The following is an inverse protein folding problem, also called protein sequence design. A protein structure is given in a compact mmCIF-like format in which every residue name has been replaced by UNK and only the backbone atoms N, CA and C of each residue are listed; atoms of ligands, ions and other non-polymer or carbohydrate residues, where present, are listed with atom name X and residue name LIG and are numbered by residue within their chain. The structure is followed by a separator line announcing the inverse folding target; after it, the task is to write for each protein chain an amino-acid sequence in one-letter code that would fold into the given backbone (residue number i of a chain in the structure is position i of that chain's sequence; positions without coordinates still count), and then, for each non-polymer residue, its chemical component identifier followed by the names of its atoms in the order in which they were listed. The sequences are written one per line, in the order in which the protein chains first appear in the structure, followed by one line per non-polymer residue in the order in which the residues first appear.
data_IF_838144489473
#
_entry.id   IF_838144489473
#
_cell.length_a   1.000
_cell.length_b   1.000
_cell.length_c   1.000
_cell.angle_alpha   90.00
_cell.angle_beta   90.00
_cell.angle_gamma   90.00
#
_symmetry.space_group_name_H-M   'P 1'
#
loop_
_entity.id
_entity.type
_entity.pdbx_description
1 polymer ?
#
# COMPACT_ATOMS: atom_id res chain seq x y z
N UNK A 1 13.55 -24.80 50.90
CA UNK A 1 14.18 -23.43 49.56
C UNK A 1 13.14 -24.03 48.13
N UNK A 2 12.17 -22.82 48.06
CA UNK A 2 11.24 -23.42 46.92
C UNK A 2 10.63 -22.35 46.34
N UNK A 3 11.09 -21.10 46.29
CA UNK A 3 10.94 -20.10 45.84
C UNK A 3 11.41 -19.39 44.65
N UNK A 4 12.34 -19.82 44.20
CA UNK A 4 13.36 -19.12 43.55
C UNK A 4 12.85 -19.87 41.40
N UNK A 5 12.20 -20.46 41.37
CA UNK A 5 11.67 -20.72 39.97
C UNK A 5 10.74 -20.09 39.66
N UNK A 6 9.80 -19.17 40.14
CA UNK A 6 8.61 -18.54 39.71
C UNK A 6 9.14 -16.95 39.17
N UNK A 7 10.44 -16.49 38.98
CA UNK A 7 10.88 -15.24 38.51
C UNK A 7 11.42 -15.30 37.16
N UNK A 8 11.59 -16.62 36.52
CA UNK A 8 12.27 -16.84 35.29
C UNK A 8 11.21 -16.59 34.54
N UNK A 9 10.15 -16.72 34.45
CA UNK A 9 9.07 -16.37 33.05
C UNK A 9 8.11 -15.39 32.98
N UNK A 10 8.77 -14.22 33.81
CA UNK A 10 8.41 -13.34 33.64
C UNK A 10 9.02 -12.24 32.96
N UNK A 11 10.70 -12.51 32.56
CA UNK A 11 11.29 -11.99 31.19
C UNK A 11 11.01 -12.81 29.98
N UNK A 12 9.83 -13.72 29.57
CA UNK A 12 9.56 -13.59 27.63
C UNK A 12 8.93 -12.83 27.34
N UNK A 13 7.64 -12.47 28.47
CA UNK A 13 6.44 -12.14 27.90
C UNK A 13 7.03 -10.36 26.88
N UNK A 14 8.20 -9.48 27.18
CA UNK A 14 8.27 -7.99 27.23
C UNK A 14 8.82 -8.51 25.46
N UNK A 15 9.15 -9.38 24.84
CA UNK A 15 9.85 -9.54 23.54
C UNK A 15 9.16 -9.28 22.47
N UNK A 16 8.16 -10.17 22.94
CA UNK A 16 6.59 -10.90 21.55
C UNK A 16 6.53 -9.65 20.51
N UNK A 17 6.30 -8.41 20.30
CA UNK A 17 5.40 -7.75 19.40
C UNK A 17 6.53 -6.43 19.70
N UNK A 18 7.05 -6.29 18.40
CA UNK A 18 7.65 -5.69 17.99
C UNK A 18 7.59 -5.76 16.38
N UNK A 19 7.22 -6.99 15.36
CA UNK A 19 6.74 -7.22 14.19
C UNK A 19 5.81 -6.34 13.86
N UNK A 20 6.14 -5.02 13.80
CA UNK A 20 5.47 -4.10 12.95
C UNK A 20 5.72 -4.10 11.42
N UNK A 21 5.56 -5.51 10.94
CA UNK A 21 5.07 -5.51 9.89
C UNK A 21 4.28 -4.75 9.11
N UNK A 22 4.86 -3.53 8.69
CA UNK A 22 4.40 -2.41 7.80
C UNK A 22 4.45 -3.07 6.53
N UNK A 23 3.71 -4.04 6.38
CA UNK A 23 2.41 -4.51 5.21
C UNK A 23 1.91 -3.55 4.73
N UNK A 24 2.52 -2.47 3.80
CA UNK A 24 1.40 -1.64 3.46
C UNK A 24 0.30 -2.32 3.14
N UNK A 25 -0.89 -1.77 2.75
CA UNK A 25 -1.81 -2.88 2.48
C UNK A 25 -1.39 -3.12 1.04
N UNK A 26 -1.61 -4.23 0.54
CA UNK A 26 -1.48 -4.79 -1.37
C UNK A 26 -3.01 -3.60 -1.24
N UNK A 27 -3.03 -2.99 -1.76
CA UNK A 27 -4.20 -2.17 -1.99
C UNK A 27 -4.51 -2.57 -3.62
N UNK A 28 -5.80 -3.54 -3.33
CA UNK A 28 -6.18 -3.97 -4.44
C UNK A 28 -6.11 -2.54 -5.91
N UNK A 29 -5.60 -3.05 -6.70
CA UNK A 29 -5.15 -1.93 -7.68
C UNK A 29 -6.63 -1.65 -8.50
N UNK A 30 -7.02 -0.45 -8.52
CA UNK A 30 -8.50 -0.10 -9.22
C UNK A 30 -9.06 1.11 -10.13
N UNK A 31 -9.59 0.82 -10.96
CA UNK A 31 -9.58 2.28 -12.25
C UNK A 31 -9.70 3.41 -10.95
N UNK A 32 -9.00 4.76 -11.29
CA UNK A 32 -9.69 5.57 -10.47
C UNK A 32 -10.18 6.66 -11.47
N UNK A 33 -9.49 6.96 -12.72
CA UNK A 33 -10.50 7.86 -13.72
C UNK A 33 -9.63 7.13 -15.36
N UNK A 34 -10.23 7.77 -16.20
CA UNK A 34 -10.24 7.53 -17.77
C UNK A 34 -10.26 8.79 -18.08
N UNK A 35 -9.09 8.31 -19.33
CA UNK A 35 -8.68 9.84 -20.27
C UNK A 35 -8.53 9.36 -21.61
N UNK A 36 -8.79 10.22 -22.83
CA UNK A 36 -8.78 10.25 -24.07
C UNK A 36 -6.89 10.60 -24.12
N UNK A 37 -6.21 10.95 -23.75
CA UNK A 37 -4.97 11.60 -24.27
C UNK A 37 -4.04 10.41 -22.91
N UNK A 38 -2.81 10.02 -23.47
CA UNK A 38 -1.89 9.67 -22.29
C UNK A 38 -1.04 10.14 -21.63
N UNK A 39 -1.24 11.71 -22.01
CA UNK A 39 -0.72 12.79 -20.97
C UNK A 39 -1.53 13.26 -20.02
N UNK A 40 -2.63 13.15 -20.28
CA UNK A 40 -3.61 13.32 -19.09
C UNK A 40 -3.83 12.52 -17.62
N UNK A 41 -3.54 11.17 -18.20
CA UNK A 41 -3.76 9.95 -17.42
C UNK A 41 -2.33 9.86 -16.90
N UNK A 42 -0.84 10.65 -17.27
CA UNK A 42 0.06 10.39 -16.55
C UNK A 42 0.27 12.16 -15.26
N UNK A 43 -0.36 12.89 -16.10
CA UNK A 43 -0.33 13.83 -15.02
C UNK A 43 -1.19 13.55 -13.97
N UNK A 44 -2.58 13.04 -14.07
CA UNK A 44 -3.54 12.91 -13.19
C UNK A 44 -3.04 12.25 -11.99
N UNK A 45 -2.02 10.59 -12.23
CA UNK A 45 -1.11 10.23 -11.84
C UNK A 45 -0.12 10.47 -10.92
N UNK A 46 0.05 11.30 -11.26
CA UNK A 46 1.55 12.49 -10.54
C UNK A 46 0.69 13.10 -9.57
N UNK A 47 -0.26 13.93 -9.79
CA UNK A 47 -0.75 14.68 -9.32
C UNK A 47 -1.50 13.94 -7.71
N UNK A 48 -1.95 12.81 -8.01
CA UNK A 48 -2.43 12.23 -6.77
C UNK A 48 -1.12 11.19 -5.90
N UNK A 49 -0.39 11.19 -6.68
CA UNK A 49 1.14 10.95 -5.94
C UNK A 49 1.24 11.98 -5.05
N UNK A 50 1.51 13.24 -5.46
CA UNK A 50 1.72 14.61 -4.84
C UNK A 50 0.75 14.53 -3.64
N UNK A 51 -0.57 14.52 -4.67
CA UNK A 51 -1.39 14.80 -2.86
C UNK A 51 -1.49 14.07 -2.12
N UNK A 52 -0.80 12.65 -1.92
CA UNK A 52 -0.79 11.50 -1.34
C UNK A 52 -2.03 10.44 -1.08
N UNK A 53 -2.57 10.29 -2.65
CA UNK A 53 -3.90 9.82 -2.31
C UNK A 53 -3.56 8.15 -3.09
N UNK A 54 -2.78 7.78 -3.81
CA UNK A 54 -2.10 6.95 -4.23
C UNK A 54 -0.15 6.71 -3.90
N UNK A 55 -0.12 5.68 -3.63
CA UNK A 55 1.76 5.36 -3.58
C UNK A 55 2.60 5.05 -5.11
N UNK A 56 1.34 4.50 -5.89
CA UNK A 56 2.22 4.13 -7.05
C UNK A 56 0.89 3.98 -8.42
N UNK A 57 1.22 3.77 -9.49
CA UNK A 57 0.06 4.14 -10.61
C UNK A 57 0.83 4.08 -11.78
N UNK A 58 -0.41 3.42 -12.92
CA UNK A 58 0.02 3.13 -14.23
C UNK A 58 -1.42 3.55 -15.48
N UNK A 59 -0.95 3.31 -16.33
CA UNK A 59 -1.68 3.82 -17.50
C UNK A 59 -1.73 3.11 -18.87
N UNK A 60 -2.96 2.34 -18.68
CA UNK A 60 -3.14 1.48 -19.74
C UNK A 60 -4.01 1.82 -20.69
N UNK A 61 -3.75 1.63 -21.58
CA UNK A 61 -4.33 1.82 -23.40
C UNK A 61 -5.76 0.34 -23.40
N UNK A 62 -6.63 0.96 -23.24
CA UNK A 62 -7.72 -0.25 -23.97
C UNK A 62 -7.69 0.12 -25.67
N UNK A 63 -7.26 -0.80 -26.34
CA UNK A 63 -7.20 -0.43 -27.65
C UNK A 63 -8.94 -0.76 -28.25
N UNK A 64 -9.93 -1.18 -27.68
CA UNK A 64 -11.21 -1.27 -28.07
C UNK A 64 -11.81 -0.10 -27.83
N UNK A 65 -11.74 0.93 -26.87
CA UNK A 65 -12.04 2.00 -26.59
C UNK A 65 -11.16 3.54 -26.80
N UNK A 66 -10.02 3.08 -27.17
CA UNK A 66 -9.21 3.95 -27.58
C UNK A 66 -9.20 5.13 -26.34
N UNK A 67 -9.08 4.58 -25.13
CA UNK A 67 -9.10 5.19 -23.91
C UNK A 67 -7.69 4.63 -22.80
N UNK A 68 -6.97 6.01 -22.16
CA UNK A 68 -6.01 5.29 -21.08
C UNK A 68 -7.23 5.35 -19.49
N UNK A 69 -6.91 4.34 -19.43
CA UNK A 69 -7.20 3.50 -17.93
C UNK A 69 -6.19 4.18 -16.88
N UNK A 70 -6.48 4.58 -15.80
CA UNK A 70 -5.54 4.91 -14.43
C UNK A 70 -6.08 3.90 -13.38
N UNK A 71 -4.80 3.42 -13.36
CA UNK A 71 -4.83 2.74 -12.34
C UNK A 71 -4.05 2.64 -10.82
N UNK A 72 -4.09 2.81 -9.83
CA UNK A 72 -3.68 3.12 -8.30
C UNK A 72 -4.33 2.36 -6.97
#
# INVERSE_FOLDING_TARGET
MRKLRALLLSAAIGTGVLLSTTAAPAHAESIRYVYYLQSDCYNGGNLGIQWGWWTYYHCDLDYASNRWYLWA
#
